data_IF_847679497886
#
_entry.id   IF_847679497886
#
_cell.length_a   1.000
_cell.length_b   1.000
_cell.length_c   1.000
_cell.angle_alpha   90.00
_cell.angle_beta   90.00
_cell.angle_gamma   90.00
#
_symmetry.space_group_name_H-M   'P 1'
#
loop_
_entity.id
_entity.type
_entity.pdbx_description
1 polymer ?
#
# COMPACT_ATOMS: atom_id res chain seq x y z
N UNK A 1 1.47 6.32 31.75
CA UNK A 1 2.01 7.05 30.79
C UNK A 1 2.74 5.76 29.91
N UNK A 2 2.41 5.90 28.70
CA UNK A 2 2.99 4.85 27.67
C UNK A 2 3.79 5.90 26.95
N UNK A 3 5.23 5.53 27.19
CA UNK A 3 6.33 6.18 26.16
C UNK A 3 6.00 5.68 24.89
N UNK A 4 6.26 6.77 24.06
CA UNK A 4 6.45 6.99 22.58
C UNK A 4 7.54 5.94 21.79
N UNK A 5 8.65 5.85 22.75
CA UNK A 5 9.75 4.59 22.33
C UNK A 5 9.25 3.43 21.89
N UNK A 6 7.60 2.83 22.68
CA UNK A 6 6.50 1.16 22.23
C UNK A 6 6.16 1.52 21.07
N UNK A 7 5.98 2.98 20.38
CA UNK A 7 5.44 2.73 18.54
C UNK A 7 6.85 2.45 17.96
N UNK A 8 8.20 2.14 18.22
CA UNK A 8 8.52 1.51 17.29
C UNK A 8 8.79 0.07 16.89
N UNK A 9 7.83 -0.51 18.40
CA UNK A 9 8.31 -2.39 18.32
C UNK A 9 6.92 -2.86 17.98
N UNK A 10 5.44 -2.13 17.63
CA UNK A 10 4.63 -2.35 17.80
C UNK A 10 4.47 -2.46 16.32
N UNK A 11 3.51 -3.43 15.77
CA UNK A 11 3.27 -4.15 14.27
C UNK A 11 1.87 -3.34 13.87
N UNK A 12 1.67 -3.66 12.99
CA UNK A 12 0.58 -2.34 12.49
C UNK A 12 -1.06 -2.35 12.49
N UNK A 13 -1.22 -3.47 13.32
CA UNK A 13 -2.62 -3.89 13.99
C UNK A 13 -2.40 -3.21 15.59
N UNK A 14 -1.10 -3.40 16.20
CA UNK A 14 -0.92 -2.11 17.51
C UNK A 14 -1.01 -1.05 17.13
N UNK A 15 -0.04 -0.45 16.15
CA UNK A 15 -0.83 1.27 15.94
C UNK A 15 -1.49 1.38 15.48
N UNK A 16 -2.65 0.74 14.78
CA UNK A 16 -3.99 1.04 14.64
C UNK A 16 -5.03 0.95 15.77
N UNK A 17 -4.75 -0.06 16.77
CA UNK A 17 -5.80 -0.13 18.16
C UNK A 17 -5.84 0.77 18.90
N UNK A 18 -4.31 1.81 18.97
CA UNK A 18 -4.05 3.27 19.39
C UNK A 18 -5.04 3.90 18.87
N UNK A 19 -5.45 4.17 17.92
CA UNK A 19 -6.97 5.28 17.87
C UNK A 19 -7.81 5.01 18.53
N UNK A 20 -8.11 4.03 19.41
CA UNK A 20 -9.15 3.34 20.55
C UNK A 20 -8.17 4.28 22.09
N UNK A 21 -7.55 4.56 21.77
CA UNK A 21 -6.85 5.60 23.20
C UNK A 21 -6.41 6.75 23.41
N UNK A 22 -7.35 7.68 23.93
CA UNK A 22 -7.15 8.87 24.53
C UNK A 22 -5.87 9.21 24.81
N UNK A 23 -4.94 10.16 24.28
CA UNK A 23 -4.08 11.36 24.71
C UNK A 23 -4.15 11.97 26.06
N UNK A 24 -3.02 12.41 26.61
CA UNK A 24 -3.28 12.95 27.92
C UNK A 24 -3.94 14.41 28.38
N UNK A 25 -4.91 14.55 26.77
CA UNK A 25 -5.36 15.92 26.56
C UNK A 25 -6.75 15.20 26.11
N UNK A 26 -7.38 13.85 25.97
CA UNK A 26 -8.19 13.72 25.41
C UNK A 26 -8.63 13.51 23.93
N UNK A 27 -7.35 13.81 23.00
CA UNK A 27 -7.55 13.63 21.68
C UNK A 27 -7.21 12.11 21.25
N UNK A 28 -7.50 11.92 20.14
CA UNK A 28 -7.46 10.67 18.72
C UNK A 28 -6.12 11.00 18.39
N UNK A 29 -5.17 9.91 18.41
CA UNK A 29 -4.02 9.86 17.89
C UNK A 29 -3.96 9.53 16.61
N UNK A 30 -4.27 10.76 16.08
CA UNK A 30 -4.75 10.16 14.21
C UNK A 30 -2.89 9.94 13.59
N UNK A 31 -1.66 10.70 14.36
CA UNK A 31 -0.49 10.32 13.43
C UNK A 31 0.08 8.51 14.22
N UNK A 32 -0.82 8.38 14.88
CA UNK A 32 -0.75 6.48 15.12
C UNK A 32 -1.39 5.74 13.72
N UNK A 33 -2.40 6.36 13.38
CA UNK A 33 -3.12 5.53 11.87
C UNK A 33 -2.11 5.59 10.81
N UNK A 34 -1.39 7.46 10.30
CA UNK A 34 -0.34 7.30 9.14
C UNK A 34 0.63 5.82 9.46
N UNK A 35 1.53 5.61 11.00
CA UNK A 35 2.31 5.24 11.38
C UNK A 35 1.88 3.83 10.98
N UNK A 36 0.79 3.28 11.34
CA UNK A 36 0.09 1.67 11.28
C UNK A 36 -0.02 1.77 9.89
N UNK A 37 -0.56 2.67 8.58
CA UNK A 37 -0.31 2.34 7.56
C UNK A 37 1.00 1.99 6.48
N UNK A 38 1.79 2.71 7.22
CA UNK A 38 3.31 2.92 6.50
C UNK A 38 3.62 1.72 7.20
N UNK A 39 3.69 0.67 8.47
CA UNK A 39 3.80 -0.48 8.84
C UNK A 39 3.22 -1.86 8.11
N UNK A 40 2.26 -1.29 7.84
CA UNK A 40 1.61 -2.43 6.90
C UNK A 40 2.11 -2.75 5.49
N UNK A 41 2.88 -1.80 4.82
CA UNK A 41 3.63 -1.69 3.49
C UNK A 41 4.71 -1.96 3.90
N UNK A 42 5.29 -1.82 4.75
CA UNK A 42 6.85 -2.42 5.02
C UNK A 42 6.58 -3.86 5.77
N UNK A 43 5.88 -4.16 6.48
CA UNK A 43 6.08 -5.49 7.38
C UNK A 43 5.34 -6.55 6.06
N UNK A 44 4.07 -5.84 5.56
CA UNK A 44 3.52 -7.23 5.36
C UNK A 44 3.29 -7.24 3.44
N UNK A 45 3.03 -5.95 3.14
CA UNK A 45 2.34 -5.77 1.63
C UNK A 45 3.56 -5.76 0.40
N UNK A 46 4.44 -4.86 0.92
CA UNK A 46 5.97 -4.89 -0.16
C UNK A 46 6.49 -6.48 0.06
N UNK A 47 6.38 -7.21 1.55
CA UNK A 47 7.06 -8.88 1.48
C UNK A 47 6.39 -9.68 0.60
N UNK A 48 5.34 -9.42 0.59
CA UNK A 48 3.99 -10.63 -0.07
C UNK A 48 3.51 -10.08 -1.53
N UNK A 49 4.17 -8.85 -1.93
CA UNK A 49 3.90 -8.49 -3.86
C UNK A 49 4.72 -8.66 -4.23
N UNK A 50 4.33 -9.43 -5.40
CA UNK A 50 4.88 -10.56 -6.63
C UNK A 50 5.75 -9.55 -7.31
N UNK A 51 7.14 -9.53 -7.33
CA UNK A 51 7.67 -8.25 -7.96
C UNK A 51 8.48 -9.35 -9.98
N UNK A 52 7.94 -8.19 -10.45
CA UNK A 52 8.20 -8.50 -12.13
C UNK A 52 9.89 -7.39 -12.35
N UNK A 53 10.17 -8.03 -13.37
CA UNK A 53 11.59 -7.24 -13.68
C UNK A 53 11.01 -6.28 -14.90
N UNK A 54 10.11 -6.26 -15.68
CA UNK A 54 9.30 -5.33 -16.71
C UNK A 54 7.96 -5.29 -16.32
N UNK A 55 6.81 -3.99 -17.12
CA UNK A 55 5.63 -4.26 -17.03
C UNK A 55 5.28 -4.94 -18.28
N UNK A 56 6.18 -5.37 -19.29
CA UNK A 56 5.83 -6.33 -20.43
C UNK A 56 5.51 -7.84 -19.23
N UNK A 57 6.92 -8.09 -18.68
CA UNK A 57 6.36 -9.56 -18.12
C UNK A 57 5.31 -9.42 -17.33
N UNK A 58 5.27 -8.60 -16.45
CA UNK A 58 4.12 -8.50 -15.66
C UNK A 58 2.81 -8.53 -16.12
N UNK A 59 2.77 -7.75 -17.26
CA UNK A 59 1.38 -8.17 -17.75
C UNK A 59 0.92 -9.20 -18.48
N UNK A 60 1.91 -9.81 -19.04
CA UNK A 60 2.06 -11.05 -19.74
C UNK A 60 1.34 -12.25 -18.54
N UNK A 61 2.73 -12.49 -17.90
CA UNK A 61 2.17 -13.37 -16.43
C UNK A 61 0.65 -13.41 -15.88
N UNK A 62 -0.08 -11.80 -15.83
CA UNK A 62 -1.46 -11.72 -15.30
C UNK A 62 -2.19 -12.44 -16.55
N UNK A 63 -1.98 -12.15 -17.63
CA UNK A 63 -2.85 -12.62 -18.39
C UNK A 63 -3.01 -14.00 -18.89
N UNK A 64 -1.95 -14.56 -18.77
CA UNK A 64 -1.59 -16.21 -18.87
C UNK A 64 -1.49 -16.64 -17.59
N UNK A 65 -2.12 -16.15 -16.58
CA UNK A 65 -2.32 -16.94 -15.44
C UNK A 65 -4.06 -16.48 -15.11
N UNK A 66 -4.79 -15.90 -16.03
CA UNK A 66 -6.28 -15.44 -16.34
C UNK A 66 -6.65 -14.69 -14.96
N UNK A 67 -5.89 -13.60 -14.71
CA UNK A 67 -5.98 -12.77 -13.74
C UNK A 67 -6.33 -11.15 -14.38
N UNK A 68 -5.82 -11.08 -15.50
CA UNK A 68 -6.49 -10.24 -16.49
C UNK A 68 -6.88 -10.10 -17.51
N UNK A 69 -8.12 -9.80 -18.44
CA UNK A 69 -8.52 -10.00 -19.40
C UNK A 69 -7.34 -9.39 -21.06
N UNK A 70 -7.15 -10.52 -21.95
CA UNK A 70 -5.95 -10.03 -22.79
C UNK A 70 -7.19 -8.73 -23.60
N UNK A 71 -8.36 -8.36 -23.88
CA UNK A 71 -9.10 -8.33 -24.91
C UNK A 71 -9.07 -6.77 -24.21
N UNK A 72 -9.55 -6.46 -23.31
CA UNK A 72 -9.18 -5.50 -22.58
C UNK A 72 -7.75 -4.63 -23.32
N UNK A 73 -6.70 -5.46 -23.11
CA UNK A 73 -5.16 -4.51 -22.83
C UNK A 73 -4.79 -4.66 -24.72
N UNK A 74 -5.54 -5.36 -25.03
CA UNK A 74 -5.23 -5.19 -26.90
C UNK A 74 -6.13 -3.83 -27.25
N UNK A 75 -6.81 -3.66 -26.80
CA UNK A 75 -7.38 -2.35 -27.43
C UNK A 75 -6.45 -0.88 -27.96
N UNK A 76 -5.36 -0.96 -26.96
CA UNK A 76 -4.17 -0.04 -26.86
C UNK A 76 -2.72 -0.83 -27.11
N UNK A 77 -1.64 0.22 -28.05
CA UNK A 77 -0.53 -0.13 -28.01
C UNK A 77 0.12 -0.54 -26.79
N UNK A 78 1.40 -1.23 -26.79
CA UNK A 78 2.30 -1.46 -26.01
C UNK A 78 2.99 0.13 -25.04
N UNK A 79 3.28 1.00 -26.00
CA UNK A 79 4.00 2.32 -25.68
C UNK A 79 2.85 3.33 -24.84
N UNK A 80 1.43 3.52 -25.20
CA UNK A 80 0.27 3.71 -24.32
C UNK A 80 0.20 3.21 -22.88
N UNK A 81 0.34 1.82 -22.91
CA UNK A 81 0.29 1.17 -21.57
C UNK A 81 1.60 1.31 -20.70
N UNK A 82 2.93 1.45 -20.93
CA UNK A 82 3.76 1.44 -20.55
C UNK A 82 3.52 3.05 -19.49
N UNK A 83 3.56 4.46 -20.45
CA UNK A 83 3.04 5.36 -20.31
C UNK A 83 1.83 6.04 -19.45
N UNK A 84 0.74 5.42 -19.28
CA UNK A 84 -0.06 5.34 -18.34
C UNK A 84 -0.05 4.56 -16.81
N UNK A 85 0.72 3.45 -16.93
CA UNK A 85 1.66 3.00 -15.58
C UNK A 85 2.63 4.18 -14.84
N UNK A 86 3.58 4.57 -16.02
CA UNK A 86 4.61 5.13 -15.55
C UNK A 86 3.85 6.59 -14.79
N UNK A 87 2.55 7.53 -15.03
CA UNK A 87 2.13 8.15 -15.28
C UNK A 87 1.24 8.14 -13.47
N UNK A 88 0.95 6.81 -13.67
CA UNK A 88 0.56 6.22 -12.32
C UNK A 88 1.34 6.56 -11.25
N UNK A 89 2.10 5.79 -11.16
CA UNK A 89 3.25 5.56 -10.11
C UNK A 89 3.91 6.86 -10.12
N UNK A 90 3.91 8.03 -11.36
CA UNK A 90 4.16 8.92 -11.07
C UNK A 90 3.65 10.15 -9.76
N UNK A 91 2.30 9.47 -9.90
CA UNK A 91 1.83 10.02 -8.17
C UNK A 91 2.34 9.53 -7.11
N UNK A 92 3.55 8.96 -6.68
CA UNK A 92 3.44 8.77 -5.61
C UNK A 92 2.84 8.48 -4.51
N UNK A 93 1.75 7.94 -4.80
CA UNK A 93 0.28 8.06 -3.91
C UNK A 93 0.48 7.25 -2.63
N UNK A 94 -0.13 7.19 -1.53
CA UNK A 94 0.03 6.96 -0.24
C UNK A 94 -1.10 7.34 0.33
N UNK A 95 -1.82 5.87 1.14
CA UNK A 95 -3.03 5.67 1.58
C UNK A 95 -2.91 6.59 2.80
N UNK A 96 -4.09 7.48 2.78
CA UNK A 96 -4.35 8.59 3.90
C UNK A 96 -4.04 7.49 5.22
N UNK A 97 -4.72 6.92 5.44
CA UNK A 97 -5.17 5.83 6.46
C UNK A 97 -5.30 4.36 6.76
N UNK A 98 -5.02 3.64 7.69
CA UNK A 98 -4.11 2.41 7.50
C UNK A 98 -5.29 1.05 7.38
N UNK A 99 -7.16 1.87 7.35
CA UNK A 99 -8.25 0.78 6.84
C UNK A 99 -8.57 1.11 5.40
N UNK A 100 -8.38 2.09 4.89
CA UNK A 100 -8.28 2.67 3.24
C UNK A 100 -7.13 1.41 2.85
N UNK A 101 -5.88 1.32 3.48
CA UNK A 101 -4.83 -0.02 2.75
C UNK A 101 -5.07 -1.28 3.10
N UNK A 102 -5.65 -1.66 4.52
CA UNK A 102 -5.69 -3.02 4.94
C UNK A 102 -6.82 -3.58 4.04
#
# INVERSE_FOLDING_TARGET
MLDDSLTETLDYHGLNAMLNLYDENGKIRFDADRKAARQYFLQHVNQNTVFFHSLDEKLGYLVDEDYYDAAVLGLYDKKFLHRIWDEAYAKKFRFPTFLGAF
#
